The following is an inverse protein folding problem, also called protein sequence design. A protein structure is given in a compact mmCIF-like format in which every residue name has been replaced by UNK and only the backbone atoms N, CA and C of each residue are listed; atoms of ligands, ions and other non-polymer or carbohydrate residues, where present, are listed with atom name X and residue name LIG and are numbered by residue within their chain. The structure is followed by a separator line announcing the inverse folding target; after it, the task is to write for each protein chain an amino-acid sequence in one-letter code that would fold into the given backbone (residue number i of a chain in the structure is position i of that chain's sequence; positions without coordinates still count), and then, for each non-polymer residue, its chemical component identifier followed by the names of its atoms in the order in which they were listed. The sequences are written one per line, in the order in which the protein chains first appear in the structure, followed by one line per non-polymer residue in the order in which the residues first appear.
data_IF_050340112960
#
_entry.id   IF_050340112960
#
_cell.length_a   1.000
_cell.length_b   1.000
_cell.length_c   1.000
_cell.angle_alpha   90.00
_cell.angle_beta   90.00
_cell.angle_gamma   90.00
#
_symmetry.space_group_name_H-M   'P 1'
#
loop_
_entity.id
_entity.type
_entity.pdbx_description
1 polymer ?
#
# COMPACT_ATOMS: atom_id res chain seq x y z
N UNK A 1 -28.30 -55.56 -15.73
CA UNK A 1 -27.08 -54.23 -15.47
C UNK A 1 -27.36 -52.75 -16.00
N UNK A 2 -28.61 -52.43 -17.15
CA UNK A 2 -28.95 -51.45 -17.64
C UNK A 2 -29.00 -50.69 -16.25
N UNK A 3 -30.17 -50.84 -15.07
CA UNK A 3 -30.47 -49.57 -14.44
C UNK A 3 -29.29 -49.70 -13.47
N UNK A 4 -28.25 -50.35 -12.95
CA UNK A 4 -27.21 -50.33 -11.98
C UNK A 4 -26.68 -48.76 -12.42
N UNK A 5 -26.60 -48.57 -13.86
CA UNK A 5 -25.60 -47.49 -14.60
C UNK A 5 -26.88 -46.06 -14.41
N UNK A 6 -27.92 -46.57 -14.15
CA UNK A 6 -29.17 -45.26 -14.17
C UNK A 6 -28.93 -44.75 -12.57
N UNK A 7 -28.49 -45.63 -11.75
CA UNK A 7 -28.54 -45.23 -10.54
C UNK A 7 -27.46 -44.47 -9.90
N UNK A 8 -25.73 -44.84 -10.51
CA UNK A 8 -24.58 -44.01 -10.42
C UNK A 8 -24.81 -42.69 -11.09
N UNK A 9 -25.42 -43.13 -12.67
CA UNK A 9 -25.82 -41.43 -13.57
C UNK A 9 -26.09 -40.52 -12.46
N UNK A 10 -27.45 -40.63 -11.65
CA UNK A 10 -28.10 -40.16 -10.76
C UNK A 10 -27.21 -39.59 -9.68
N UNK A 11 -26.85 -40.35 -8.89
CA UNK A 11 -25.95 -39.83 -7.92
C UNK A 11 -25.04 -38.64 -8.40
N UNK A 12 -24.38 -39.62 -9.67
CA UNK A 12 -23.27 -38.03 -9.76
C UNK A 12 -23.58 -36.76 -10.18
N UNK A 13 -25.13 -36.84 -10.79
CA UNK A 13 -25.49 -35.56 -11.07
C UNK A 13 -25.96 -34.64 -9.63
N UNK A 14 -26.72 -35.93 -8.52
CA UNK A 14 -27.12 -34.85 -6.76
C UNK A 14 -25.40 -34.13 -6.46
N UNK A 15 -24.32 -35.04 -6.48
CA UNK A 15 -22.91 -34.69 -6.03
C UNK A 15 -22.39 -33.55 -6.72
N UNK A 16 -22.96 -33.52 -8.22
CA UNK A 16 -22.60 -32.17 -9.07
C UNK A 16 -23.32 -31.04 -8.73
N UNK A 17 -24.39 -31.63 -8.53
CA UNK A 17 -26.06 -30.07 -8.23
C UNK A 17 -25.31 -29.77 -6.61
N UNK A 18 -25.13 -30.45 -5.63
CA UNK A 18 -24.38 -30.20 -4.36
C UNK A 18 -23.17 -29.35 -4.43
N UNK A 19 -22.20 -30.13 -5.12
CA UNK A 19 -21.03 -29.32 -5.27
C UNK A 19 -21.23 -27.73 -5.87
N UNK A 20 -21.94 -27.48 -7.12
CA UNK A 20 -22.03 -26.24 -7.25
C UNK A 20 -22.66 -25.38 -6.49
N UNK A 21 -23.63 -25.93 -5.55
CA UNK A 21 -24.30 -24.79 -4.67
C UNK A 21 -23.49 -24.77 -3.41
N UNK A 22 -22.44 -25.81 -3.18
CA UNK A 22 -21.89 -25.36 -1.96
C UNK A 22 -20.02 -24.09 -2.30
N UNK A 23 -20.24 -24.47 -3.83
CA UNK A 23 -19.45 -23.14 -4.53
C UNK A 23 -20.05 -21.95 -4.41
N UNK A 24 -21.45 -22.22 -4.62
CA UNK A 24 -21.92 -20.66 -4.95
C UNK A 24 -22.21 -19.88 -3.53
N UNK A 25 -22.47 -20.85 -2.19
CA UNK A 25 -22.44 -20.54 -0.94
C UNK A 25 -21.23 -20.00 -0.34
N UNK A 26 -20.43 -20.06 -1.04
CA UNK A 26 -18.64 -19.78 -0.66
C UNK A 26 -18.41 -18.17 -1.09
N UNK A 27 -19.26 -17.90 -2.24
CA UNK A 27 -18.96 -16.76 -3.20
C UNK A 27 -18.13 -16.98 -4.09
N UNK A 28 -17.37 -17.93 -4.38
CA UNK A 28 -16.16 -18.66 -5.31
C UNK A 28 -17.20 -18.85 -6.86
N UNK A 29 -16.81 -17.69 -7.40
CA UNK A 29 -17.01 -17.49 -9.27
C UNK A 29 -16.00 -19.10 -9.94
N UNK A 30 -16.90 -19.67 -10.69
CA UNK A 30 -16.78 -20.63 -11.51
C UNK A 30 -15.62 -20.54 -12.55
N UNK A 31 -15.53 -19.14 -12.72
CA UNK A 31 -14.10 -19.04 -12.92
C UNK A 31 -12.65 -18.87 -12.86
N UNK A 32 -12.69 -18.68 -11.40
CA UNK A 32 -11.82 -19.20 -10.99
C UNK A 32 -10.95 -20.44 -10.98
N UNK A 33 -11.62 -21.42 -11.31
CA UNK A 33 -11.56 -22.86 -11.06
C UNK A 33 -10.63 -23.37 -12.62
N UNK A 34 -11.24 -22.71 -13.58
CA UNK A 34 -9.97 -22.89 -15.18
C UNK A 34 -9.44 -22.31 -15.43
N UNK A 35 -8.46 -21.33 -14.22
CA UNK A 35 -7.52 -21.02 -14.78
C UNK A 35 -6.02 -21.90 -14.14
N UNK A 36 -5.79 -23.14 -14.63
CA UNK A 36 -4.71 -23.86 -13.97
C UNK A 36 -4.83 -24.97 -14.83
N UNK A 37 -4.03 -24.12 -15.53
CA UNK A 37 -3.15 -24.79 -16.71
C UNK A 37 -1.56 -24.71 -16.23
N UNK A 38 -0.86 -24.99 -16.45
CA UNK A 38 0.80 -24.89 -15.92
C UNK A 38 1.45 -24.64 -17.24
N UNK A 39 1.71 -23.39 -18.01
CA UNK A 39 2.32 -23.43 -19.26
C UNK A 39 3.93 -23.77 -18.39
N UNK A 40 4.98 -24.20 -19.06
CA UNK A 40 6.00 -24.83 -18.68
C UNK A 40 6.82 -23.83 -20.03
N UNK A 41 7.88 -23.23 -19.70
CA UNK A 41 9.02 -22.77 -20.64
C UNK A 41 8.92 -21.28 -21.14
N UNK A 42 9.81 -20.62 -20.73
CA UNK A 42 10.56 -19.34 -21.38
C UNK A 42 10.26 -17.86 -21.48
N UNK A 43 11.40 -17.62 -20.52
CA UNK A 43 11.76 -15.94 -20.71
C UNK A 43 10.68 -15.48 -20.17
N UNK A 44 10.21 -14.46 -19.41
CA UNK A 44 9.14 -12.91 -18.64
C UNK A 44 9.79 -11.91 -20.22
N UNK A 45 8.53 -12.08 -20.89
CA UNK A 45 8.88 -10.98 -21.70
C UNK A 45 8.69 -9.56 -20.51
N UNK A 46 9.73 -8.72 -20.69
CA UNK A 46 9.27 -7.46 -20.24
C UNK A 46 7.73 -6.89 -20.74
N UNK A 47 7.12 -7.08 -20.02
CA UNK A 47 5.50 -6.26 -20.46
C UNK A 47 5.55 -5.15 -20.16
N UNK A 48 5.50 -4.62 -21.98
CA UNK A 48 5.17 -3.37 -22.22
C UNK A 48 3.69 -3.30 -21.32
N UNK A 49 3.46 -1.68 -20.74
CA UNK A 49 2.63 -1.76 -19.84
C UNK A 49 1.87 -0.27 -20.60
N UNK A 50 1.30 -0.49 -21.90
CA UNK A 50 0.61 1.02 -22.27
C UNK A 50 -0.35 1.77 -20.88
N UNK A 51 -0.18 3.23 -21.45
CA UNK A 51 -0.38 3.76 -20.25
C UNK A 51 0.53 4.40 -19.03
N UNK A 52 2.06 4.10 -19.04
CA UNK A 52 2.68 3.61 -18.33
C UNK A 52 2.93 4.36 -16.83
N UNK A 53 2.85 4.55 -15.94
CA UNK A 53 3.44 5.04 -14.71
C UNK A 53 5.13 5.07 -15.08
N UNK A 54 5.38 6.41 -15.21
CA UNK A 54 7.02 6.26 -15.38
C UNK A 54 8.07 6.93 -14.86
N UNK A 55 8.20 5.72 -14.14
CA UNK A 55 9.55 5.38 -12.84
C UNK A 55 10.51 6.98 -13.71
N UNK A 56 10.66 7.90 -13.11
CA UNK A 56 11.91 8.67 -13.54
C UNK A 56 13.01 8.33 -12.65
N UNK A 57 12.55 7.98 -11.27
CA UNK A 57 14.02 7.07 -10.32
C UNK A 57 13.89 5.95 -9.92
N UNK A 58 14.94 5.23 -9.83
CA UNK A 58 14.89 3.93 -8.54
C UNK A 58 16.34 3.00 -8.59
N UNK A 59 16.23 2.75 -7.42
CA UNK A 59 17.94 2.20 -7.15
C UNK A 59 18.07 0.85 -7.99
N UNK A 60 19.03 1.08 -8.70
CA UNK A 60 19.28 -0.53 -9.38
C UNK A 60 19.27 -1.47 -9.01
N UNK A 61 19.44 -1.44 -7.37
CA UNK A 61 19.26 -2.91 -6.29
C UNK A 61 17.71 -3.25 -5.80
N UNK A 62 17.06 -1.88 -5.83
CA UNK A 62 15.88 -1.86 -5.39
C UNK A 62 15.08 -2.62 -6.49
N UNK A 63 14.20 -4.35 -6.26
CA UNK A 63 13.08 -4.64 -6.94
C UNK A 63 12.08 -4.92 -6.80
N UNK A 64 11.57 -4.13 -5.90
CA UNK A 64 10.74 -4.26 -5.13
C UNK A 64 9.53 -2.76 -4.73
N UNK A 65 10.46 -1.83 -4.90
CA UNK A 65 10.02 -0.87 -5.65
C UNK A 65 9.77 0.62 -4.69
N UNK A 66 10.71 0.22 -3.30
CA UNK A 66 11.24 0.43 -2.05
C UNK A 66 11.65 2.24 -2.38
N UNK A 67 12.15 2.36 -3.61
CA UNK A 67 12.99 3.89 -4.02
C UNK A 67 12.12 4.57 -5.00
N UNK A 68 11.21 3.87 -5.71
CA UNK A 68 10.77 3.93 -7.01
C UNK A 68 10.24 5.54 -6.42
N UNK A 69 10.50 6.19 -7.52
CA UNK A 69 10.03 7.65 -7.64
C UNK A 69 9.41 8.20 -9.51
N UNK A 70 8.31 8.50 -9.58
CA UNK A 70 7.41 8.06 -10.65
C UNK A 70 6.48 9.44 -11.24
N UNK A 71 6.56 9.50 -12.02
CA UNK A 71 5.14 10.83 -12.57
C UNK A 71 4.32 9.87 -13.46
N UNK A 72 2.36 10.38 -13.02
CA UNK A 72 1.34 9.77 -14.11
C UNK A 72 0.78 11.58 -14.09
N UNK A 73 0.84 10.62 -15.43
CA UNK A 73 -0.65 12.02 -16.01
C UNK A 73 -1.76 12.02 -15.59
N UNK A 74 -2.27 11.28 -14.84
CA UNK A 74 -4.05 11.50 -13.92
C UNK A 74 -3.22 11.59 -12.63
N UNK A 75 -4.37 12.02 -12.24
CA UNK A 75 -4.25 12.39 -10.25
C UNK A 75 -2.71 12.38 -9.47
N UNK A 76 -2.37 13.69 -8.94
CA UNK A 76 -1.18 13.86 -8.95
C UNK A 76 -0.45 13.94 -6.88
N UNK A 77 -1.30 13.59 -6.44
CA UNK A 77 -1.07 13.02 -4.67
C UNK A 77 -0.12 12.44 -4.52
N UNK A 78 0.75 11.89 -5.15
CA UNK A 78 1.71 10.90 -4.80
C UNK A 78 2.91 10.46 -6.24
N UNK A 79 2.83 12.01 -6.81
CA UNK A 79 3.84 12.02 -7.57
C UNK A 79 5.03 12.41 -7.75
N UNK A 80 6.22 11.78 -8.20
CA UNK A 80 7.09 13.42 -7.93
C UNK A 80 8.13 13.04 -6.23
N UNK A 81 8.68 14.23 -5.81
CA UNK A 81 9.00 14.48 -4.79
C UNK A 81 8.73 15.92 -4.10
N UNK A 82 8.95 16.31 -2.71
CA UNK A 82 8.77 17.77 -2.32
C UNK A 82 6.95 17.86 -1.53
N UNK A 83 6.82 19.09 -1.58
CA UNK A 83 5.55 18.92 -0.99
C UNK A 83 4.46 18.99 -2.32
N UNK A 84 3.39 18.40 -2.04
CA UNK A 84 2.17 18.64 -2.83
C UNK A 84 1.43 18.98 -1.95
N UNK A 85 0.61 20.35 -2.89
CA UNK A 85 -0.33 21.39 -1.64
C UNK A 85 -1.70 20.98 -3.15
N UNK A 86 -2.83 20.65 -2.67
CA UNK A 86 -3.77 20.31 -3.44
C UNK A 86 -4.53 21.69 -3.48
N UNK A 87 -5.64 22.37 -4.54
CA UNK A 87 -5.95 23.63 -5.04
C UNK A 87 -6.83 23.34 -3.71
N UNK A 88 -7.15 24.57 -2.46
CA UNK A 88 -8.11 25.25 -2.00
C UNK A 88 -8.65 23.85 -0.83
N UNK A 89 -8.46 23.65 0.51
CA UNK A 89 -8.88 22.58 1.28
C UNK A 89 -8.48 20.86 0.88
N UNK A 90 -7.49 21.36 0.39
CA UNK A 90 -7.30 19.78 0.15
C UNK A 90 -5.54 19.14 0.71
N UNK A 91 -5.54 18.19 1.80
CA UNK A 91 -4.66 17.58 2.29
C UNK A 91 -3.22 17.99 2.01
N UNK A 92 -2.43 18.56 2.61
CA UNK A 92 -1.10 18.83 2.18
C UNK A 92 -0.10 16.74 2.44
N UNK A 93 0.44 16.77 1.23
CA UNK A 93 0.98 15.73 0.81
C UNK A 93 2.79 15.89 1.20
N UNK A 94 3.49 15.26 1.81
CA UNK A 94 4.65 15.25 1.10
C UNK A 94 5.66 14.22 0.59
N UNK A 95 5.92 13.94 -0.39
CA UNK A 95 6.42 13.01 -1.32
C UNK A 95 8.74 13.08 -0.95
N UNK A 96 8.81 12.12 -0.12
CA UNK A 96 10.39 12.10 0.07
C UNK A 96 10.74 11.03 0.55
N UNK A 97 12.23 10.83 0.46
CA UNK A 97 12.68 10.07 0.97
C UNK A 97 12.64 9.72 2.58
N UNK A 98 12.81 8.39 3.18
CA UNK A 98 13.16 8.31 4.47
C UNK A 98 14.21 8.17 5.06
N UNK A 99 14.36 9.48 6.04
CA UNK A 99 16.00 9.66 6.61
C UNK A 99 15.86 8.50 7.44
N UNK A 100 14.96 8.60 8.90
CA UNK A 100 15.28 7.56 9.86
C UNK A 100 14.14 8.05 11.04
N UNK A 101 14.27 7.62 11.78
CA UNK A 101 13.31 8.16 13.31
C UNK A 101 13.92 8.60 14.46
N UNK A 102 14.08 9.62 14.11
CA UNK A 102 13.93 10.39 15.86
C UNK A 102 13.28 10.18 16.88
N UNK A 103 13.85 10.09 18.04
CA UNK A 103 13.46 9.47 19.62
C UNK A 103 12.55 10.38 20.15
N UNK A 104 11.35 10.32 20.71
CA UNK A 104 11.00 11.28 21.32
C UNK A 104 11.50 10.86 22.98
N UNK A 105 12.03 12.37 23.40
CA UNK A 105 12.34 12.11 25.04
C UNK A 105 11.34 11.81 25.78
N UNK A 106 11.35 10.66 26.52
CA UNK A 106 10.29 10.37 27.79
C UNK A 106 9.13 9.93 26.97
N UNK A 107 8.85 9.44 25.81
CA UNK A 107 7.75 8.42 25.03
C UNK A 107 8.26 7.59 24.09
N UNK A 108 7.23 6.86 24.17
CA UNK A 108 7.91 5.59 23.01
C UNK A 108 7.57 5.79 21.73
N UNK A 109 6.92 7.14 21.62
CA UNK A 109 6.29 7.50 20.41
C UNK A 109 8.03 8.31 19.59
N UNK A 110 8.01 8.08 18.09
CA UNK A 110 8.96 7.99 17.36
C UNK A 110 8.73 9.50 16.37
N UNK A 111 9.37 10.22 16.10
CA UNK A 111 9.26 11.56 14.50
C UNK A 111 9.93 10.65 13.80
N UNK A 112 8.75 10.21 12.50
CA UNK A 112 9.29 10.04 11.05
C UNK A 112 9.78 11.39 10.32
N UNK A 113 11.11 11.04 9.98
CA UNK A 113 12.00 11.88 9.20
C UNK A 113 11.79 11.67 7.84
N UNK A 114 11.00 12.55 6.66
CA UNK A 114 11.09 12.92 5.33
C UNK A 114 12.24 13.95 4.33
N UNK A 115 12.84 13.31 3.84
CA UNK A 115 13.87 14.43 3.03
C UNK A 115 13.61 14.93 1.89
N UNK A 116 13.75 15.63 0.88
CA UNK A 116 13.92 15.27 -0.41
C UNK A 116 14.90 15.25 -0.59
N UNK A 117 14.80 14.03 -1.77
CA UNK A 117 16.00 12.89 -2.48
C UNK A 117 17.26 13.60 -3.25
N UNK A 118 16.65 15.02 -3.78
CA UNK A 118 17.83 15.92 -4.79
C UNK A 118 18.58 16.69 -3.22
N UNK A 119 17.97 16.87 -2.71
CA UNK A 119 18.27 18.38 -2.20
C UNK A 119 19.00 17.92 -0.60
N UNK A 120 18.02 17.05 -0.06
CA UNK A 120 18.64 16.40 1.34
C UNK A 120 17.69 17.08 2.65
N UNK A 121 17.01 18.17 1.87
CA UNK A 121 16.55 18.54 3.09
C UNK A 121 15.59 18.70 3.60
N UNK A 122 14.39 18.21 5.06
CA UNK A 122 13.74 18.10 5.53
C UNK A 122 12.42 18.23 5.50
N UNK A 123 11.61 17.59 4.55
CA UNK A 123 10.23 17.96 3.88
C UNK A 123 9.19 18.21 5.56
N UNK A 124 9.62 16.89 5.98
CA UNK A 124 8.40 16.82 7.02
C UNK A 124 8.94 15.99 8.46
N UNK A 125 8.51 16.20 9.74
CA UNK A 125 8.85 15.79 11.12
C UNK A 125 7.80 15.28 11.53
N UNK A 126 7.07 13.71 10.87
CA UNK A 126 5.77 13.88 11.99
C UNK A 126 5.88 12.55 12.95
N UNK A 127 5.36 12.92 13.79
CA UNK A 127 5.38 12.20 15.01
C UNK A 127 3.88 10.91 14.84
N UNK A 128 4.76 9.40 15.00
CA UNK A 128 3.95 8.34 14.98
C UNK A 128 3.80 8.05 16.48
N UNK A 129 2.56 8.60 16.77
CA UNK A 129 1.71 7.96 18.19
C UNK A 129 1.61 6.05 17.75
N UNK A 130 2.04 5.63 18.87
CA UNK A 130 2.07 4.04 19.11
C UNK A 130 0.92 3.74 20.35
N UNK A 131 0.42 4.73 20.65
CA UNK A 131 -0.35 4.46 22.30
C UNK A 131 -1.57 4.81 22.45
N UNK A 132 -1.86 6.08 21.16
CA UNK A 132 -3.44 6.70 21.26
C UNK A 132 -4.09 5.78 20.32
N UNK A 133 -5.29 5.85 20.66
CA UNK A 133 -6.55 5.13 20.03
C UNK A 133 -7.64 6.21 18.93
N UNK A 134 -7.06 6.99 19.29
CA UNK A 134 -7.82 8.23 18.61
C UNK A 134 -7.04 9.30 17.41
N UNK A 135 -5.46 9.15 17.83
CA UNK A 135 -4.48 9.79 16.62
C UNK A 135 -3.31 9.24 15.91
N UNK A 136 -4.10 8.13 15.76
CA UNK A 136 -3.16 6.83 15.20
C UNK A 136 -3.04 7.38 13.70
N UNK A 137 -1.74 7.05 13.70
CA UNK A 137 -1.26 6.95 11.56
C UNK A 137 -1.88 5.79 11.01
N UNK A 138 -2.03 6.34 10.25
CA UNK A 138 -2.65 5.30 8.93
C UNK A 138 -1.65 4.65 8.69
N UNK A 139 -0.99 3.61 7.93
CA UNK A 139 -0.46 3.12 6.95
C UNK A 139 -1.13 2.03 5.67
N UNK A 140 -0.33 2.55 4.94
CA UNK A 140 -0.83 1.88 4.02
C UNK A 140 -0.15 1.39 2.97
N UNK A 141 -0.53 1.07 1.65
CA UNK A 141 0.71 0.46 0.61
C UNK A 141 0.25 0.98 -0.58
N UNK A 142 0.73 1.30 -2.03
CA UNK A 142 0.23 1.66 -3.05
C UNK A 142 0.72 0.25 -4.04
N UNK A 143 0.27 -0.10 -4.85
CA UNK A 143 0.73 -1.07 -5.68
C UNK A 143 1.31 -0.58 -7.09
N UNK A 144 2.43 -0.36 -7.01
CA UNK A 144 2.92 0.22 -8.12
C UNK A 144 2.49 -0.32 -9.50
N UNK A 145 2.66 -1.64 -9.59
CA UNK A 145 2.31 -2.32 -10.75
C UNK A 145 0.67 -2.31 -11.07
N UNK A 146 -0.40 -1.76 -10.50
CA UNK A 146 -1.42 -1.69 -10.91
C UNK A 146 -1.95 -0.03 -10.76
N UNK A 147 -0.72 0.45 -10.79
CA UNK A 147 -1.13 2.14 -11.08
C UNK A 147 -2.09 2.25 -12.14
N UNK A 148 -1.90 1.91 -12.96
CA UNK A 148 -2.76 1.93 -14.21
C UNK A 148 -4.11 1.67 -14.24
N UNK A 149 -4.80 1.65 -13.60
CA UNK A 149 -6.41 0.98 -13.07
C UNK A 149 -6.45 2.16 -11.82
N UNK A 150 -7.63 3.28 -12.15
CA UNK A 150 -8.03 4.39 -11.15
C UNK A 150 -8.19 3.91 -10.14
N UNK A 151 -7.54 4.77 -8.99
CA UNK A 151 -7.70 5.38 -7.42
C UNK A 151 -7.54 4.26 -6.54
N UNK A 152 -7.75 2.78 -7.22
CA UNK A 152 -7.89 1.62 -5.71
C UNK A 152 -6.26 0.85 -5.85
N UNK A 153 -5.07 1.30 -6.13
CA UNK A 153 -3.68 0.49 -5.50
C UNK A 153 -3.42 0.75 -4.09
N UNK A 154 -3.66 1.61 -3.36
CA UNK A 154 -3.36 2.49 -2.02
C UNK A 154 -4.43 0.85 -1.51
N UNK A 155 -3.08 0.00 -0.68
CA UNK A 155 -4.20 -0.90 -0.18
C UNK A 155 -3.78 -0.70 1.75
N UNK A 156 -4.94 -1.15 2.41
CA UNK A 156 -4.47 -0.86 3.71
C UNK A 156 -3.60 -1.69 4.74
N UNK A 157 -2.57 -1.23 5.56
CA UNK A 157 -2.17 -1.99 5.88
C UNK A 157 -2.20 -2.04 7.72
N UNK A 158 -2.97 -1.01 8.05
CA UNK A 158 -3.41 -0.76 9.51
C UNK A 158 -2.56 0.45 9.95
N UNK A 159 -3.22 0.75 11.48
CA UNK A 159 -2.71 1.90 12.21
C UNK A 159 -1.61 1.81 13.11
N UNK A 160 -0.38 2.50 13.61
CA UNK A 160 0.53 2.61 14.01
C UNK A 160 0.49 1.55 15.49
N UNK A 161 -0.84 1.82 16.42
CA UNK A 161 -0.63 0.82 17.48
C UNK A 161 -1.00 -0.70 17.35
N UNK A 162 -1.79 -0.87 16.53
CA UNK A 162 -2.03 -2.22 15.56
C UNK A 162 -0.91 -2.94 15.30
N UNK A 163 0.08 -2.21 14.42
CA UNK A 163 0.83 -3.00 13.75
C UNK A 163 2.48 -2.62 14.84
N UNK A 164 2.36 -1.98 15.55
CA UNK A 164 3.18 -1.60 16.50
C UNK A 164 4.80 -1.29 16.28
N UNK A 165 5.46 -0.39 16.84
CA UNK A 165 7.18 0.22 16.44
C UNK A 165 7.78 -1.24 15.93
N UNK A 166 8.20 -2.13 16.33
CA UNK A 166 8.78 -3.04 15.41
C UNK A 166 8.48 -3.17 13.94
N UNK A 167 7.38 -3.80 13.43
CA UNK A 167 6.66 -3.99 12.76
C UNK A 167 7.07 -2.73 11.89
N UNK A 168 6.40 -1.36 12.21
CA UNK A 168 6.64 -0.65 11.39
C UNK A 168 8.23 0.03 11.12
N UNK A 169 9.59 -0.35 12.02
CA UNK A 169 10.44 -0.23 11.42
C UNK A 169 11.25 -1.57 10.26
N UNK A 170 10.82 -2.65 10.55
CA UNK A 170 10.53 -3.27 9.07
C UNK A 170 10.10 -3.02 7.63
N UNK A 171 8.62 -2.24 7.97
CA UNK A 171 8.18 -1.41 6.45
C UNK A 171 9.13 -0.44 6.16
N UNK A 172 9.38 0.19 7.24
CA UNK A 172 9.96 1.08 6.46
C UNK A 172 11.44 1.05 6.77
N UNK A 173 12.42 1.60 5.80
CA UNK A 173 13.98 0.91 6.01
C UNK A 173 14.54 2.64 5.39
N UNK A 174 15.74 3.06 5.79
CA UNK A 174 16.45 4.36 5.67
C UNK A 174 16.89 4.18 4.35
N UNK A 175 15.99 5.46 3.14
CA UNK A 175 16.12 5.22 2.05
C UNK A 175 15.13 5.36 0.79
N UNK A 176 13.70 4.10 1.69
CA UNK A 176 12.45 3.92 1.31
C UNK A 176 11.75 5.61 0.91
N UNK A 177 11.35 5.71 -0.20
CA UNK A 177 10.43 6.81 -0.77
C UNK A 177 8.87 6.20 -0.08
N UNK A 178 8.44 7.11 0.69
CA UNK A 178 7.00 7.38 0.67
C UNK A 178 6.08 8.52 0.56
N UNK A 179 4.84 8.71 0.58
CA UNK A 179 4.10 9.69 1.01
C UNK A 179 3.50 9.95 2.25
N UNK A 180 4.22 10.81 3.10
CA UNK A 180 3.15 11.53 4.35
C UNK A 180 2.52 12.80 4.09
N UNK A 181 1.37 12.01 4.18
CA UNK A 181 -0.17 13.21 4.37
C UNK A 181 -0.68 13.87 5.59
N UNK A 182 -0.58 15.07 6.08
CA UNK A 182 -1.39 15.47 6.55
C UNK A 182 -2.93 15.22 6.92
N UNK A 183 -3.24 14.90 7.47
CA UNK A 183 -4.68 14.93 7.80
C UNK A 183 -5.12 15.39 8.82
N UNK A 184 -6.86 16.58 8.21
CA UNK A 184 -7.11 17.44 9.56
C UNK A 184 -7.85 16.96 10.24
N UNK A 185 -7.96 17.46 11.44
CA UNK A 185 -9.00 17.36 12.67
C UNK A 185 -10.25 17.37 12.12
N UNK A 186 -11.21 16.38 12.43
CA UNK A 186 -12.37 16.61 12.76
C UNK A 186 -12.94 17.84 12.99
N UNK A 187 -13.83 18.54 11.90
CA UNK A 187 -14.44 19.96 11.47
C UNK A 187 -13.22 20.62 11.25
N UNK A 188 -12.38 20.87 10.87
CA UNK A 188 -11.24 21.50 10.64
C UNK A 188 -10.35 21.29 9.28
N UNK A 189 -11.06 21.24 8.40
CA UNK A 189 -10.19 20.48 6.97
C UNK A 189 -8.85 21.30 6.66
N UNK A 190 -8.40 22.75 7.31
CA UNK A 190 -7.45 23.30 6.74
C UNK A 190 -6.20 23.20 7.62
N UNK A 191 -6.37 22.60 8.59
CA UNK A 191 -5.20 22.28 9.02
C UNK A 191 -5.10 21.28 9.84
N UNK A 192 -3.54 20.95 9.79
CA UNK A 192 -2.90 19.65 10.28
C UNK A 192 -2.92 19.60 12.02
N UNK A 193 -3.02 18.49 12.94
CA UNK A 193 -3.01 18.31 14.40
C UNK A 193 -1.26 18.54 14.62
N UNK A 194 -1.02 19.26 15.38
CA UNK A 194 0.84 19.63 15.96
C UNK A 194 0.54 19.20 17.43
N UNK A 195 1.83 18.42 16.99
CA UNK A 195 1.99 17.82 18.64
C UNK A 195 2.64 19.27 19.72
N UNK A 196 3.27 19.50 20.81
CA UNK A 196 3.78 20.42 22.01
C UNK A 196 4.97 20.96 20.45
N UNK A 197 5.67 20.16 20.29
CA UNK A 197 6.97 20.62 19.23
C UNK A 197 6.74 21.12 17.97
N UNK A 198 5.30 21.40 17.69
CA UNK A 198 4.88 21.60 16.54
C UNK A 198 5.00 20.87 15.37
N UNK A 199 5.30 19.82 15.66
CA UNK A 199 5.55 18.70 14.23
C UNK A 199 3.93 17.81 14.10
N UNK A 200 3.52 17.61 13.12
CA UNK A 200 2.29 16.92 12.72
C UNK A 200 2.47 15.50 13.25
N UNK A 201 1.01 14.88 13.84
CA UNK A 201 0.87 13.71 14.37
C UNK A 201 0.13 12.70 14.13
N UNK A 202 -1.30 13.02 13.40
CA UNK A 202 -2.24 12.82 12.65
C UNK A 202 -1.76 12.53 11.10
N UNK A 203 -1.37 11.24 11.07
CA UNK A 203 -0.72 11.45 9.65
C UNK A 203 -1.12 10.01 8.99
N UNK A 204 -1.26 10.11 7.83
CA UNK A 204 -1.29 8.87 6.80
C UNK A 204 0.35 8.49 6.06
N UNK A 205 0.61 7.74 6.04
CA UNK A 205 1.83 6.57 5.39
C UNK A 205 1.08 6.08 4.32
N UNK A 206 1.84 6.28 3.26
CA UNK A 206 2.10 5.69 2.56
C UNK A 206 3.05 5.18 1.49
N UNK A 207 3.46 3.61 2.12
CA UNK A 207 4.52 3.12 1.29
C UNK A 207 4.22 2.29 -0.10
N UNK A 208 5.48 2.33 -0.64
CA UNK A 208 5.32 1.84 -2.42
C UNK A 208 5.71 0.71 -2.58
N UNK A 209 5.54 -0.09 -3.37
CA UNK A 209 5.99 -1.74 -3.83
C UNK A 209 5.21 -2.12 -4.93
N UNK A 210 6.49 -2.64 -5.46
CA UNK A 210 5.89 -3.55 -6.40
C UNK A 210 5.07 -4.58 -5.68
N UNK A 211 3.55 -4.76 -6.74
CA UNK A 211 2.90 -5.92 -5.77
C UNK A 211 2.34 -5.58 -4.59
N UNK A 212 1.96 -4.07 -4.01
CA UNK A 212 1.93 -3.59 -2.68
C UNK A 212 1.53 -4.25 -1.79
N UNK A 213 0.90 -4.95 -0.94
CA UNK A 213 0.28 -5.74 0.12
C UNK A 213 0.87 -7.27 0.24
N UNK A 214 0.71 -7.77 -0.82
CA UNK A 214 1.63 -9.63 -1.07
C UNK A 214 3.09 -8.99 -1.00
N UNK A 215 3.33 -7.91 -1.25
CA UNK A 215 5.05 -7.77 -1.28
C UNK A 215 6.05 -7.54 0.22
N UNK A 216 4.70 -6.70 0.72
CA UNK A 216 4.80 -5.52 2.18
C UNK A 216 4.61 -7.40 3.20
N UNK A 217 3.97 -8.61 2.71
CA UNK A 217 3.60 -9.56 3.77
C UNK A 217 5.11 -10.62 3.17
N UNK A 218 5.67 -10.35 2.60
CA UNK A 218 7.37 -11.29 2.12
C UNK A 218 8.25 -10.80 2.94
N UNK A 219 8.09 -9.24 3.17
CA UNK A 219 9.10 -8.56 3.91
C UNK A 219 9.30 -8.97 5.36
N UNK A 220 8.24 -8.88 5.97
CA UNK A 220 7.75 -9.55 7.76
C UNK A 220 8.42 -10.81 7.91
#
# INVERSE_FOLDING_TARGET
MKKIHLVVLILTILTLVEGIYYLQLKGVSLTTVLQKIPNTGNETPIKEYKDELNITFQDKQDKVGRTAIYNQAAFNAFNGTGKISGDANTLTAYVGKFAGFETILDSEDEYLLVEDPKTGELLVKGRIDYSSEHDETDFKVENLARTNTNVSTVENLGLSVDLGKETIKKLIQKGDVLTAMLLPQENDFSQAQLDTEGNPFFLRIILRRFDGKHQIQKEL
#
